data_IF_244762665092
#
_entry.id   IF_244762665092
#
_cell.length_a   1.000
_cell.length_b   1.000
_cell.length_c   1.000
_cell.angle_alpha   90.00
_cell.angle_beta   90.00
_cell.angle_gamma   90.00
#
_symmetry.space_group_name_H-M   'P 1'
#
loop_
_entity.id
_entity.type
_entity.pdbx_description
1 polymer ?
#
# COMPACT_ATOMS: atom_id res chain seq x y z
N UNK A 1 12.28 -18.41 -42.89
CA UNK A 1 11.93 -17.06 -42.25
C UNK A 1 12.86 -16.70 -41.42
N UNK A 2 14.15 -16.00 -41.66
CA UNK A 2 14.86 -15.64 -40.42
C UNK A 2 14.59 -14.84 -39.42
N UNK A 3 14.28 -14.50 -38.22
CA UNK A 3 13.73 -14.17 -37.11
C UNK A 3 15.54 -12.90 -36.98
N UNK A 4 15.30 -12.04 -37.49
CA UNK A 4 16.98 -10.87 -37.15
C UNK A 4 16.78 -10.83 -35.43
N UNK A 5 17.93 -11.10 -34.66
CA UNK A 5 18.03 -10.55 -33.49
C UNK A 5 17.77 -9.33 -33.03
N UNK A 6 16.75 -8.93 -31.92
CA UNK A 6 15.94 -7.54 -31.58
C UNK A 6 17.79 -6.98 -31.03
N UNK A 7 18.54 -6.11 -31.55
CA UNK A 7 19.14 -5.09 -31.15
C UNK A 7 19.06 -4.94 -29.56
N UNK A 8 19.32 -5.15 -28.97
CA UNK A 8 19.32 -4.49 -27.31
C UNK A 8 19.49 -3.03 -26.94
N UNK A 9 18.52 -2.61 -27.84
CA UNK A 9 18.38 -0.41 -27.87
C UNK A 9 18.04 -0.51 -26.53
N UNK A 10 18.40 0.84 -26.01
CA UNK A 10 18.34 1.37 -24.28
C UNK A 10 17.00 1.83 -24.74
N UNK A 11 15.70 1.64 -24.07
CA UNK A 11 14.21 2.07 -23.70
C UNK A 11 14.47 3.31 -23.10
N UNK A 12 13.29 4.82 -23.28
CA UNK A 12 13.36 5.51 -22.98
C UNK A 12 12.10 6.08 -22.37
N UNK A 13 11.22 5.48 -21.50
CA UNK A 13 10.06 5.78 -21.52
C UNK A 13 9.47 7.31 -20.78
N UNK A 14 8.50 8.00 -21.75
CA UNK A 14 8.03 9.25 -21.67
C UNK A 14 6.76 9.11 -21.32
N UNK A 15 5.98 10.49 -20.30
CA UNK A 15 4.40 10.18 -20.45
C UNK A 15 4.36 11.01 -21.51
N UNK A 16 3.14 10.20 -22.32
CA UNK A 16 2.64 11.09 -23.31
C UNK A 16 1.76 12.67 -23.22
N UNK A 17 2.53 13.77 -24.12
CA UNK A 17 1.64 14.64 -23.62
C UNK A 17 1.36 15.26 -25.04
N UNK A 18 2.17 15.26 -25.97
CA UNK A 18 1.65 15.08 -27.48
C UNK A 18 2.65 14.72 -28.50
N UNK A 19 2.36 14.70 -29.69
CA UNK A 19 3.25 13.93 -30.56
C UNK A 19 4.01 14.94 -30.81
N UNK A 20 4.53 15.86 -30.97
CA UNK A 20 5.08 17.48 -31.02
C UNK A 20 6.10 17.15 -30.15
N UNK A 21 5.91 17.03 -28.86
CA UNK A 21 7.01 16.98 -27.78
C UNK A 21 7.45 15.19 -28.01
N UNK A 22 6.61 14.46 -28.20
CA UNK A 22 7.29 12.98 -28.57
C UNK A 22 8.41 13.18 -29.44
N UNK A 23 8.00 13.86 -30.83
CA UNK A 23 9.45 13.83 -31.66
C UNK A 23 10.66 15.13 -31.92
N UNK A 24 10.12 16.17 -30.45
CA UNK A 24 10.78 16.55 -29.97
C UNK A 24 12.24 15.84 -29.66
N UNK A 25 11.53 15.29 -28.72
CA UNK A 25 12.90 13.96 -27.27
C UNK A 25 13.11 13.71 -28.59
N UNK A 26 12.63 12.59 -29.57
CA UNK A 26 13.38 12.23 -30.88
C UNK A 26 14.29 12.43 -31.68
N UNK A 27 13.99 13.72 -31.62
CA UNK A 27 14.85 14.95 -32.53
C UNK A 27 16.17 14.86 -31.61
N UNK A 28 15.97 15.07 -30.55
CA UNK A 28 17.11 15.74 -29.39
C UNK A 28 17.97 14.63 -29.53
N UNK A 29 17.32 13.26 -29.05
CA UNK A 29 18.18 11.91 -28.74
C UNK A 29 19.29 11.69 -30.34
N UNK A 30 18.88 12.21 -31.56
CA UNK A 30 19.43 11.48 -32.55
C UNK A 30 20.56 13.27 -32.64
N UNK A 31 19.80 14.05 -32.55
CA UNK A 31 21.07 15.20 -32.45
C UNK A 31 22.49 15.00 -31.71
N UNK A 32 22.39 14.70 -30.33
CA UNK A 32 23.29 14.20 -29.38
C UNK A 32 23.74 12.51 -29.72
N UNK A 33 23.45 12.06 -30.94
CA UNK A 33 23.84 10.35 -31.12
C UNK A 33 24.23 9.42 -30.55
N UNK A 34 22.42 9.78 -29.23
CA UNK A 34 22.13 8.79 -28.64
C UNK A 34 21.08 8.05 -29.50
N UNK A 35 21.49 6.09 -29.55
CA UNK A 35 20.74 5.38 -30.04
C UNK A 35 19.63 5.22 -28.70
N UNK A 36 18.34 5.25 -28.92
CA UNK A 36 17.51 4.68 -28.04
C UNK A 36 16.09 4.90 -28.51
N UNK A 37 15.48 4.00 -27.65
CA UNK A 37 14.11 3.90 -28.38
C UNK A 37 12.94 4.14 -27.18
N UNK A 38 12.10 5.51 -27.71
CA UNK A 38 11.69 6.11 -26.83
C UNK A 38 10.08 5.35 -27.61
N UNK A 39 9.35 4.98 -26.11
CA UNK A 39 8.34 4.65 -25.79
C UNK A 39 7.27 5.61 -24.84
N UNK A 40 5.69 5.24 -25.26
CA UNK A 40 5.02 6.48 -24.54
C UNK A 40 4.44 5.91 -23.67
N UNK A 41 4.66 6.43 -22.33
CA UNK A 41 3.72 5.36 -21.43
C UNK A 41 2.32 6.14 -21.58
N UNK A 42 1.43 5.37 -21.37
CA UNK A 42 0.07 5.23 -21.35
C UNK A 42 -0.32 5.86 -20.14
N UNK A 43 -0.78 7.65 -20.12
CA UNK A 43 -1.32 8.22 -19.05
C UNK A 43 -2.32 7.57 -18.36
N UNK A 44 -2.35 7.46 -17.21
CA UNK A 44 -4.16 7.60 -16.02
C UNK A 44 -5.21 7.50 -16.87
N UNK A 45 -5.97 6.28 -17.58
CA UNK A 45 -6.98 6.42 -18.52
C UNK A 45 -8.24 7.72 -17.97
N UNK A 46 -9.04 8.00 -18.71
CA UNK A 46 -9.89 8.75 -17.90
C UNK A 46 -11.34 7.94 -17.53
N UNK A 47 -10.74 6.45 -17.88
CA UNK A 47 -11.79 5.57 -16.89
C UNK A 47 -11.21 5.29 -15.61
N UNK A 48 -9.65 5.06 -15.91
CA UNK A 48 -9.01 5.21 -14.21
C UNK A 48 -9.63 5.68 -13.37
N UNK A 49 -9.70 7.42 -13.94
CA UNK A 49 -9.82 8.51 -12.59
C UNK A 49 -10.51 8.96 -12.62
N UNK A 50 -11.93 8.06 -13.84
CA UNK A 50 -13.88 8.92 -13.34
C UNK A 50 -14.32 7.38 -12.36
N UNK A 51 -13.87 6.08 -12.62
CA UNK A 51 -14.81 5.46 -12.16
C UNK A 51 -14.09 4.90 -10.72
N UNK A 52 -13.39 5.72 -9.96
CA UNK A 52 -13.35 6.14 -8.53
C UNK A 52 -14.50 6.44 -7.77
N UNK A 53 -15.66 7.00 -8.76
CA UNK A 53 -16.81 7.20 -8.14
C UNK A 53 -18.00 6.27 -7.91
N UNK A 54 -17.11 4.84 -7.87
CA UNK A 54 -17.94 3.61 -7.15
C UNK A 54 -18.00 3.55 -5.66
N UNK A 55 -17.39 5.04 -4.48
CA UNK A 55 -16.93 5.34 -3.64
C UNK A 55 -18.75 5.32 -3.09
N UNK A 56 -19.97 5.89 -3.78
CA UNK A 56 -21.35 5.84 -3.36
C UNK A 56 -22.35 4.65 -3.46
N UNK A 57 -21.30 3.41 -4.24
CA UNK A 57 -22.16 2.13 -4.24
C UNK A 57 -21.97 0.99 -3.05
N UNK A 58 -20.80 1.38 -2.46
CA UNK A 58 -20.47 0.61 -1.57
C UNK A 58 -21.17 0.51 -0.51
N UNK A 59 -22.28 0.21 0.07
CA UNK A 59 -22.77 -0.41 1.34
C UNK A 59 -22.29 -1.23 2.06
N UNK A 60 -22.19 -1.09 3.49
CA UNK A 60 -21.73 -2.28 4.29
C UNK A 60 -22.74 -2.93 4.86
N UNK A 61 -22.25 -4.38 4.71
CA UNK A 61 -23.37 -5.13 4.94
C UNK A 61 -22.79 -6.25 5.91
N UNK A 62 -22.17 -5.96 6.91
CA UNK A 62 -21.19 -6.45 7.88
C UNK A 62 -22.17 -5.94 9.06
N UNK A 63 -22.97 -6.56 9.58
CA UNK A 63 -23.52 -6.15 11.25
C UNK A 63 -22.44 -6.23 12.08
N UNK A 64 -22.06 -4.85 12.89
CA UNK A 64 -21.15 -4.52 13.68
C UNK A 64 -20.09 -4.24 13.20
N UNK A 65 -20.10 -3.42 11.83
CA UNK A 65 -18.73 -3.45 11.66
C UNK A 65 -18.11 -2.65 12.73
N UNK A 66 -16.73 -2.94 12.94
CA UNK A 66 -16.14 -2.11 13.49
C UNK A 66 -15.04 -0.77 12.41
N UNK A 67 -14.99 -0.71 11.49
CA UNK A 67 -14.12 -0.01 10.58
C UNK A 67 -14.91 1.21 9.98
N UNK A 68 -16.06 0.84 9.65
CA UNK A 68 -17.00 1.68 9.04
C UNK A 68 -17.06 3.55 10.18
N UNK A 69 -17.34 3.01 11.26
CA UNK A 69 -17.40 4.06 12.09
C UNK A 69 -16.44 5.03 12.29
N UNK A 70 -15.18 4.28 11.63
CA UNK A 70 -13.69 5.64 12.07
C UNK A 70 -13.28 6.05 11.03
N UNK A 71 -13.68 5.17 9.61
CA UNK A 71 -13.67 6.01 8.62
C UNK A 71 -14.19 5.86 7.03
N UNK A 72 -15.73 5.87 7.49
CA UNK A 72 -17.12 6.01 6.58
C UNK A 72 -17.74 5.08 6.25
N UNK A 73 -19.11 5.16 5.66
CA UNK A 73 -19.54 4.04 5.24
C UNK A 73 -18.81 3.51 4.25
N UNK A 74 -19.09 1.99 3.72
CA UNK A 74 -18.26 1.31 2.56
C UNK A 74 -16.95 1.29 2.68
N UNK A 75 -15.96 2.13 3.47
CA UNK A 75 -14.60 1.68 3.14
C UNK A 75 -14.28 0.49 3.78
N UNK A 76 -14.75 -0.25 4.47
CA UNK A 76 -14.31 -1.82 5.49
C UNK A 76 -13.83 -2.69 3.82
N UNK A 77 -14.74 -2.60 3.09
CA UNK A 77 -15.06 -3.29 2.04
C UNK A 77 -13.32 -2.94 0.85
N UNK A 78 -12.93 -1.49 1.03
CA UNK A 78 -11.56 -1.09 0.12
C UNK A 78 -10.37 -2.40 0.57
N UNK A 79 -9.69 -2.58 -0.66
CA UNK A 79 -8.49 -3.51 -1.14
C UNK A 79 -7.47 -2.23 -1.08
N UNK A 80 -6.40 -3.07 -0.96
CA UNK A 80 -5.07 -2.59 -1.42
C UNK A 80 -4.88 -0.93 -0.56
N UNK A 81 -5.07 -1.06 0.85
CA UNK A 81 -4.84 0.35 1.67
C UNK A 81 -3.91 -0.18 2.50
N UNK A 82 -3.25 1.38 2.38
CA UNK A 82 -2.05 1.26 3.72
C UNK A 82 -3.12 1.80 4.52
N UNK A 83 -2.37 1.59 5.69
CA UNK A 83 -3.64 2.10 7.21
C UNK A 83 -2.36 2.28 8.15
N UNK A 84 -3.03 3.15 9.23
CA UNK A 84 -3.04 3.35 10.57
C UNK A 84 -3.06 2.90 11.69
N UNK A 85 -2.86 1.75 12.37
CA UNK A 85 -3.51 1.84 13.69
C UNK A 85 -2.67 2.65 14.81
N UNK A 86 -4.06 3.41 15.63
CA UNK A 86 -3.13 3.64 16.99
C UNK A 86 -3.79 3.20 18.40
N UNK A 87 -2.98 2.86 18.86
CA UNK A 87 -3.20 2.52 20.15
C UNK A 87 -3.65 3.75 20.74
N UNK A 88 -4.78 3.39 22.31
CA UNK A 88 -4.68 5.13 23.18
C UNK A 88 -3.60 5.56 23.95
N UNK A 89 -2.71 4.77 23.82
CA UNK A 89 -1.50 5.36 24.53
C UNK A 89 -0.29 6.16 23.46
N UNK A 90 -1.26 6.37 21.75
CA UNK A 90 -0.06 7.48 21.10
C UNK A 90 0.77 6.37 19.98
N UNK A 91 0.80 4.94 20.61
CA UNK A 91 1.44 4.45 19.67
C UNK A 91 0.91 3.95 18.67
N UNK A 92 1.73 3.94 17.33
CA UNK A 92 1.46 3.76 15.76
C UNK A 92 1.90 2.21 15.63
N UNK A 93 0.64 1.95 14.77
CA UNK A 93 1.17 0.61 13.63
C UNK A 93 0.82 0.99 12.46
N UNK A 94 1.64 0.65 11.30
CA UNK A 94 1.42 1.32 9.45
C UNK A 94 1.45 -0.09 9.08
N UNK A 95 0.71 -0.33 8.26
CA UNK A 95 0.59 -1.62 7.60
C UNK A 95 -0.38 -1.49 6.16
N UNK A 96 0.03 -2.50 5.21
CA UNK A 96 -0.80 -2.82 4.15
C UNK A 96 -1.52 -4.01 4.19
N UNK A 97 -2.43 -3.83 3.48
CA UNK A 97 -3.25 -4.90 2.85
C UNK A 97 -4.07 -5.24 1.59
N UNK A 98 -3.66 -6.16 0.94
CA UNK A 98 -4.25 -6.37 -0.42
C UNK A 98 -5.70 -6.62 -0.07
N UNK A 99 -6.00 -7.60 1.10
CA UNK A 99 -8.14 -7.99 1.43
C UNK A 99 -8.46 -6.69 1.84
N UNK A 100 -9.81 -6.69 1.94
CA UNK A 100 -10.52 -5.95 2.66
C UNK A 100 -10.31 -5.95 3.71
N UNK A 101 -9.86 -4.40 4.07
CA UNK A 101 -9.51 -3.64 5.13
C UNK A 101 -10.47 -4.16 7.01
N UNK A 102 -11.36 -4.09 6.62
CA UNK A 102 -12.52 -5.08 7.67
C UNK A 102 -12.02 -6.23 8.24
N UNK A 103 -11.30 -7.31 7.36
CA UNK A 103 -11.08 -8.68 7.51
C UNK A 103 -9.39 -8.08 8.66
N UNK A 104 -8.59 -7.21 7.82
CA UNK A 104 -7.36 -6.67 8.19
C UNK A 104 -7.21 -6.06 10.23
N UNK A 105 -8.13 -5.69 9.61
CA UNK A 105 -8.79 -4.63 11.16
C UNK A 105 -9.25 -5.78 12.58
N UNK A 106 -9.89 -6.60 11.83
CA UNK A 106 -10.95 -7.54 12.64
C UNK A 106 -9.49 -8.39 13.08
N UNK A 107 -8.63 -8.86 12.50
CA UNK A 107 -7.53 -9.48 13.32
C UNK A 107 -6.45 -8.84 14.32
N UNK A 108 -6.29 -7.51 13.87
CA UNK A 108 -5.30 -6.78 15.09
C UNK A 108 -6.31 -6.18 16.27
N UNK A 109 -8.01 -5.88 15.63
CA UNK A 109 -8.94 -5.94 16.85
C UNK A 109 -8.91 -7.31 17.92
N UNK A 110 -9.16 -8.19 17.42
CA UNK A 110 -9.41 -9.65 18.18
C UNK A 110 -8.00 -9.80 18.96
N UNK A 111 -6.72 -9.77 18.41
CA UNK A 111 -6.06 -9.58 19.13
C UNK A 111 -5.40 -8.33 20.23
N UNK A 112 -5.80 -7.46 20.43
CA UNK A 112 -6.12 -6.06 21.02
C UNK A 112 -7.05 -6.34 21.82
N UNK A 113 -8.47 -7.03 21.87
CA UNK A 113 -9.33 -7.44 22.68
C UNK A 113 -9.22 -8.16 23.56
N UNK A 114 -7.77 -9.59 23.07
CA UNK A 114 -7.51 -10.92 24.20
C UNK A 114 -6.22 -10.93 23.73
N UNK A 115 -5.35 -10.08 24.76
CA UNK A 115 -3.65 -9.96 24.44
C UNK A 115 -3.65 -11.00 25.10
N UNK A 116 -4.16 -11.85 26.25
CA UNK A 116 -3.58 -13.00 27.10
C UNK A 116 -3.78 -14.29 25.92
N UNK A 117 -4.50 -14.17 25.20
CA UNK A 117 -4.60 -15.53 24.43
C UNK A 117 -3.69 -15.93 23.86
N UNK A 118 -3.54 -17.56 23.83
CA UNK A 118 -1.90 -18.26 23.49
C UNK A 118 -1.80 -18.07 22.02
N UNK A 119 -2.72 -18.28 21.34
CA UNK A 119 -2.96 -17.53 19.48
C UNK A 119 -2.55 -16.50 19.08
N UNK A 120 -2.53 -15.76 20.10
CA UNK A 120 -2.30 -14.27 19.59
C UNK A 120 -1.06 -13.34 20.57
N UNK A 121 -0.21 -14.53 20.48
CA UNK A 121 0.92 -14.35 22.19
C UNK A 121 2.02 -13.73 21.14
N UNK A 122 2.42 -13.80 19.48
CA UNK A 122 3.59 -12.97 18.46
C UNK A 122 2.91 -11.91 18.26
N UNK A 123 1.79 -11.88 18.18
CA UNK A 123 1.30 -10.27 17.32
C UNK A 123 2.01 -9.07 17.49
N UNK A 124 1.78 -8.02 17.18
CA UNK A 124 2.11 -6.85 18.04
C UNK A 124 1.07 -6.25 18.71
N UNK A 125 -0.30 -6.34 18.84
CA UNK A 125 -0.64 -5.94 19.86
C UNK A 125 -0.63 -6.56 21.16
N UNK A 126 -0.71 -7.88 20.87
CA UNK A 126 -0.39 -8.71 22.50
C UNK A 126 1.03 -8.52 22.88
N UNK A 127 1.94 -8.09 22.29
CA UNK A 127 3.49 -7.79 22.77
C UNK A 127 3.31 -6.67 23.55
N UNK A 128 2.55 -5.40 22.72
CA UNK A 128 2.62 -4.19 23.40
C UNK A 128 1.32 -3.80 24.40
N UNK A 129 0.73 -4.94 24.52
CA UNK A 129 -0.40 -4.57 25.66
C UNK A 129 0.28 -5.15 26.96
N UNK A 130 1.40 -6.50 26.79
CA UNK A 130 2.09 -7.08 27.74
C UNK A 130 3.09 -5.77 28.22
N UNK A 131 3.77 -5.48 27.31
CA UNK A 131 4.89 -4.55 27.83
C UNK A 131 4.29 -2.86 28.01
N UNK A 132 3.21 -2.66 27.75
CA UNK A 132 2.56 -0.98 28.05
C UNK A 132 1.37 -1.25 29.50
N UNK A 133 0.38 -1.72 28.80
CA UNK A 133 -1.13 -1.89 29.26
C UNK A 133 -0.50 -3.33 30.22
N UNK A 134 0.04 -4.03 31.02
CA UNK A 134 -0.08 -5.15 31.86
C UNK A 134 -0.88 -5.65 31.41
N UNK A 135 -1.15 -6.26 30.19
CA UNK A 135 -1.73 -7.71 29.35
C UNK A 135 -3.38 -6.86 29.19
N UNK A 136 -3.69 -6.09 29.54
CA UNK A 136 -4.77 -5.45 29.39
C UNK A 136 -5.23 -5.37 27.94
N UNK A 137 -6.46 -5.05 27.88
CA UNK A 137 -7.22 -5.01 26.53
C UNK A 137 -6.70 -3.71 25.80
N UNK A 138 -6.44 -3.21 24.63
CA UNK A 138 -6.10 -1.94 23.94
C UNK A 138 -7.68 -1.76 23.28
N UNK A 139 -7.83 0.26 23.34
CA UNK A 139 -8.46 0.29 22.62
C UNK A 139 -7.79 1.19 20.96
N UNK A 140 -8.30 0.76 19.21
CA UNK A 140 -7.22 1.17 18.73
C UNK A 140 -8.07 2.06 17.85
N UNK A 141 -7.23 2.37 17.26
CA UNK A 141 -7.96 3.70 16.10
C UNK A 141 -7.54 3.31 14.79
N UNK A 142 -8.43 3.35 13.70
CA UNK A 142 -8.39 3.19 12.47
C UNK A 142 -8.10 4.11 11.52
N UNK A 143 -7.12 4.61 11.01
CA UNK A 143 -6.75 5.52 9.68
C UNK A 143 -6.44 4.95 8.69
N UNK A 144 -6.89 5.50 7.05
CA UNK A 144 -6.74 5.16 5.89
C UNK A 144 -5.68 6.25 5.48
N UNK A 145 -3.99 5.64 5.64
CA UNK A 145 -3.26 6.80 4.65
C UNK A 145 -3.42 6.90 3.33
N UNK A 146 -3.28 5.87 2.53
CA UNK A 146 -3.26 5.56 0.89
C UNK A 146 -3.77 4.29 0.36
N UNK A 147 -4.04 4.38 -0.60
CA UNK A 147 -4.86 3.38 -1.43
C UNK A 147 -4.19 2.81 -2.82
N UNK A 148 -3.52 2.11 -2.61
CA UNK A 148 -2.96 1.71 -4.25
C UNK A 148 -2.78 -0.16 -4.29
N UNK A 149 -3.73 -0.48 -5.55
CA UNK A 149 -3.52 -1.98 -6.04
C UNK A 149 -2.75 -2.81 -6.37
N UNK A 150 -1.54 -2.02 -6.88
CA UNK A 150 -0.42 -3.03 -7.43
C UNK A 150 0.66 -3.23 -6.15
N UNK A 151 0.46 -4.74 -5.72
CA UNK A 151 1.11 -4.77 -4.24
C UNK A 151 2.67 -4.37 -4.55
N UNK A 152 3.68 -4.74 -5.41
CA UNK A 152 4.80 -3.98 -5.38
C UNK A 152 4.95 -2.15 -5.08
N UNK A 153 4.61 -1.76 -5.60
CA UNK A 153 3.78 -0.28 -5.37
C UNK A 153 3.54 -0.07 -4.13
N UNK A 154 2.29 -0.76 -3.56
CA UNK A 154 2.13 -0.96 -1.93
C UNK A 154 2.56 -0.65 -0.72
N UNK A 155 3.58 -2.16 -1.17
CA UNK A 155 4.52 -2.18 -0.16
C UNK A 155 6.01 -1.57 -0.26
N UNK A 156 6.14 -0.73 -1.31
CA UNK A 156 6.96 0.83 -1.35
C UNK A 156 6.33 1.59 -0.52
N UNK A 157 5.66 1.88 -0.90
CA UNK A 157 4.56 3.34 -0.29
C UNK A 157 4.25 2.87 0.82
N UNK A 158 3.87 1.40 1.86
CA UNK A 158 4.03 1.22 3.63
C UNK A 158 5.61 1.76 3.86
N UNK A 159 6.52 1.25 3.08
CA UNK A 159 8.09 1.36 3.63
C UNK A 159 8.13 3.55 3.86
N UNK A 160 7.36 3.84 3.15
CA UNK A 160 7.81 5.25 2.92
C UNK A 160 6.74 5.71 3.61
N UNK A 161 5.84 5.13 4.59
CA UNK A 161 4.86 6.27 5.15
C UNK A 161 6.03 5.53 6.79
N UNK A 162 6.53 4.32 6.89
CA UNK A 162 6.97 3.26 8.07
C UNK A 162 8.14 4.44 7.98
N UNK A 163 8.89 4.87 7.43
CA UNK A 163 10.33 5.70 7.17
C UNK A 163 9.89 7.25 7.82
N UNK A 164 8.19 7.72 7.06
CA UNK A 164 7.97 9.10 7.30
C UNK A 164 7.04 9.26 8.49
N UNK A 165 6.97 8.43 9.35
CA UNK A 165 6.06 8.21 10.77
C UNK A 165 7.08 8.07 11.95
N UNK A 166 8.26 6.89 11.40
CA UNK A 166 8.47 6.40 12.62
C UNK A 166 7.66 5.56 13.77
N UNK A 167 7.13 4.96 13.03
CA UNK A 167 6.04 3.80 14.15
C UNK A 167 7.00 2.81 14.77
N UNK A 168 6.79 2.81 16.29
CA UNK A 168 7.31 2.24 17.51
C UNK A 168 6.53 0.66 17.42
N UNK A 169 5.81 0.32 17.27
CA UNK A 169 4.83 -0.49 16.81
C UNK A 169 5.97 -1.32 15.51
N UNK A 170 5.99 -1.00 14.62
CA UNK A 170 6.67 -1.68 13.13
C UNK A 170 8.07 -2.54 13.83
N UNK A 171 7.63 -3.48 13.68
CA UNK A 171 9.66 -4.62 14.15
C UNK A 171 10.14 -4.73 13.13
N UNK A 172 11.23 -4.69 12.85
CA UNK A 172 12.50 -4.82 12.49
C UNK A 172 12.67 -6.18 11.57
N UNK A 173 11.85 -7.13 11.93
CA UNK A 173 11.22 -8.48 11.46
C UNK A 173 10.31 -8.14 10.72
N UNK A 174 9.42 -8.14 10.82
CA UNK A 174 8.39 -7.75 9.76
C UNK A 174 8.50 -6.41 8.71
N UNK A 175 9.48 -5.84 8.79
CA UNK A 175 10.37 -5.05 7.97
C UNK A 175 11.32 -5.31 7.41
N UNK A 176 11.80 -6.68 7.83
CA UNK A 176 12.98 -7.49 7.07
C UNK A 176 12.34 -8.41 6.42
N UNK A 177 11.31 -9.17 6.75
CA UNK A 177 10.25 -9.76 5.59
C UNK A 177 9.80 -9.41 4.32
N UNK A 178 9.41 -7.71 4.43
CA UNK A 178 9.19 -7.24 3.51
C UNK A 178 10.25 -6.89 2.49
N UNK A 179 11.63 -6.81 2.61
CA UNK A 179 12.38 -6.52 1.87
C UNK A 179 12.82 -7.95 0.97
N UNK A 180 13.19 -9.01 1.93
CA UNK A 180 13.35 -10.42 1.20
C UNK A 180 12.40 -10.46 -0.07
N UNK A 181 10.71 -10.47 0.75
CA UNK A 181 10.07 -10.55 -0.24
C UNK A 181 9.88 -9.27 -1.67
N UNK A 182 10.67 -8.71 -1.55
CA UNK A 182 11.09 -7.61 -2.69
C UNK A 182 11.83 -8.14 -3.79
N UNK A 183 12.80 -9.16 -3.52
CA UNK A 183 13.60 -9.83 -4.21
C UNK A 183 15.08 -8.51 -4.80
N UNK A 184 14.97 -7.93 -3.47
CA UNK A 184 16.60 -7.31 -3.63
C UNK A 184 17.43 -8.36 -2.63
N UNK A 185 18.11 -9.70 -2.89
CA UNK A 185 18.97 -9.96 -2.52
C UNK A 185 19.94 -10.42 -3.39
#
# INVERSE_FOLDING_TARGET
MNKQPHANVPIIPIPYVSEQITNLVRSSLKKVGLEARVIELKGISLRNTLIKNRIFDKRCVRRQCRVCPQIGEGACARRGVIYQIACSCGEIYIGESGRPLAERYNEHSRAAEKPDCKSYASTTWAKHSKEKHHGKPLNLELKVLDCEGDTVRRRILEGIHIKRFNPSLNTKEELTDMVENLGVT
#
